data_IF_342964058840
#
_entry.id   IF_342964058840
#
_cell.length_a   1.000
_cell.length_b   1.000
_cell.length_c   1.000
_cell.angle_alpha   90.00
_cell.angle_beta   90.00
_cell.angle_gamma   90.00
#
_symmetry.space_group_name_H-M   'P 1'
#
loop_
_entity.id
_entity.type
_entity.pdbx_description
1 polymer ?
#
# COMPACT_ATOMS: atom_id res chain seq x y z
N UNK A 1 -1.29 0.08 -12.46
CA UNK A 1 -2.05 -0.58 -11.13
C UNK A 1 -1.64 -2.00 -11.67
N UNK A 2 -2.41 -2.62 -10.06
CA UNK A 2 -2.39 -4.13 -10.25
C UNK A 2 -3.20 -4.85 -9.49
N UNK A 3 -3.97 -6.03 -10.41
CA UNK A 3 -4.91 -6.90 -9.60
C UNK A 3 -4.99 -8.23 -9.18
N UNK A 4 -4.66 -8.30 -8.18
CA UNK A 4 -3.99 -9.62 -7.74
C UNK A 4 -5.18 -10.36 -6.75
N UNK A 5 -5.04 -11.31 -6.55
CA UNK A 5 -6.15 -12.24 -5.55
C UNK A 5 -5.52 -12.79 -4.47
N UNK A 6 -5.94 -12.73 -3.47
CA UNK A 6 -5.34 -13.17 -2.29
C UNK A 6 -5.48 -14.47 -1.54
N UNK A 7 -4.63 -15.28 -0.86
CA UNK A 7 -5.40 -16.73 -0.62
C UNK A 7 -6.80 -17.08 -0.24
N UNK A 8 -7.14 -16.42 0.50
CA UNK A 8 -8.73 -16.36 0.95
C UNK A 8 -9.60 -16.16 -0.19
N UNK A 9 -9.51 -16.02 -1.58
CA UNK A 9 -10.29 -15.31 -2.84
C UNK A 9 -10.46 -13.75 -3.00
N UNK A 10 -9.83 -13.29 -1.99
CA UNK A 10 -10.32 -11.42 -2.28
C UNK A 10 -8.97 -10.83 -3.68
N UNK A 11 -9.78 -10.48 -4.62
CA UNK A 11 -10.02 -9.47 -5.38
C UNK A 11 -9.40 -8.19 -4.62
N UNK A 12 -7.61 -7.73 -5.39
CA UNK A 12 -7.17 -6.66 -4.55
C UNK A 12 -6.91 -6.06 -5.74
N UNK A 13 -7.47 -4.52 -5.91
CA UNK A 13 -6.91 -3.42 -6.58
C UNK A 13 -5.75 -2.43 -6.24
N UNK A 14 -4.12 -2.56 -6.36
CA UNK A 14 -3.67 -2.13 -6.12
C UNK A 14 -2.64 -0.81 -6.75
N UNK A 15 -2.42 0.50 -6.15
CA UNK A 15 -2.01 1.26 -7.00
C UNK A 15 -1.71 2.25 -6.56
N UNK A 16 -1.04 3.23 -6.50
CA UNK A 16 -0.12 4.43 -6.00
C UNK A 16 -0.98 5.77 -6.18
N UNK A 17 -1.28 6.30 -4.91
CA UNK A 17 -2.11 7.68 -5.35
C UNK A 17 -1.25 8.40 -4.88
N UNK A 18 -1.24 9.62 -5.36
CA UNK A 18 -0.59 10.91 -5.30
C UNK A 18 -1.67 11.68 -4.20
N UNK A 19 -0.67 12.52 -2.65
CA UNK A 19 -1.66 12.94 -2.15
C UNK A 19 -2.20 14.23 -1.88
N UNK A 20 -1.20 14.81 -3.07
CA UNK A 20 -1.08 16.50 -3.59
C UNK A 20 -1.13 17.50 -2.59
N UNK A 21 -0.50 16.96 -1.35
CA UNK A 21 -0.18 17.56 -0.10
C UNK A 21 1.43 17.89 0.22
N UNK A 22 1.14 19.27 -0.15
CA UNK A 22 2.27 20.30 -0.27
C UNK A 22 3.33 20.20 1.01
N UNK A 23 2.83 19.79 2.36
CA UNK A 23 2.89 20.02 3.47
C UNK A 23 4.46 19.26 3.89
N UNK A 24 5.58 20.08 4.28
CA UNK A 24 6.79 19.24 4.38
C UNK A 24 6.61 18.37 5.71
N UNK A 25 6.84 17.47 4.70
CA UNK A 25 7.31 15.56 5.68
C UNK A 25 6.34 15.03 5.54
N UNK A 26 4.99 15.50 4.34
CA UNK A 26 4.09 14.52 3.73
C UNK A 26 4.56 13.29 2.86
N UNK A 27 4.56 12.06 2.67
CA UNK A 27 4.68 10.97 1.74
C UNK A 27 4.27 11.61 0.80
N UNK A 28 5.06 11.72 -0.90
CA UNK A 28 4.20 12.90 -1.73
C UNK A 28 2.83 11.97 -2.33
N UNK A 29 3.47 10.17 -2.22
CA UNK A 29 2.44 9.20 -2.50
C UNK A 29 1.86 8.32 -1.39
N UNK A 30 0.70 7.71 -1.62
CA UNK A 30 0.54 6.62 -1.10
C UNK A 30 0.52 5.25 -1.88
N UNK A 31 0.74 4.10 -1.33
CA UNK A 31 0.26 2.31 -1.73
C UNK A 31 -0.75 2.35 -1.25
N UNK A 32 -2.44 2.29 -2.55
CA UNK A 32 -3.52 1.91 -1.67
C UNK A 32 -3.36 0.16 -2.69
N UNK A 33 -4.29 -0.61 -1.59
CA UNK A 33 -4.67 -1.56 -1.46
C UNK A 33 -6.10 -1.81 -1.54
N UNK A 34 -7.02 -1.89 -2.86
CA UNK A 34 -8.40 -1.76 -2.77
C UNK A 34 -9.02 -3.07 -3.08
N UNK A 35 -10.55 -3.05 -2.08
CA UNK A 35 -11.14 -4.08 -2.36
C UNK A 35 -12.43 -3.81 -1.83
N UNK A 36 -13.50 -4.95 -2.21
CA UNK A 36 -14.74 -4.32 -2.06
C UNK A 36 -14.98 -4.55 -0.42
N UNK A 37 -15.35 -3.05 -0.12
CA UNK A 37 -15.34 -2.49 1.06
C UNK A 37 -14.33 -1.82 1.91
N UNK A 38 -13.74 -2.41 1.71
CA UNK A 38 -12.18 -2.47 2.41
C UNK A 38 -10.89 -1.38 1.49
N UNK A 39 -10.34 -0.56 1.90
CA UNK A 39 -8.80 0.48 1.81
C UNK A 39 -8.24 0.52 2.51
N UNK A 40 -6.93 -0.23 2.03
CA UNK A 40 -5.78 -0.09 2.99
C UNK A 40 -4.84 0.75 2.18
N UNK A 41 -3.90 1.51 3.52
CA UNK A 41 -2.84 2.93 2.70
C UNK A 41 -1.43 2.73 3.06
N UNK A 42 -0.20 2.34 2.72
CA UNK A 42 0.66 2.56 2.77
C UNK A 42 1.52 3.98 2.45
N UNK A 43 1.93 4.64 3.66
CA UNK A 43 2.86 5.38 3.20
C UNK A 43 4.50 4.85 2.99
N UNK A 44 4.63 4.08 3.55
CA UNK A 44 5.92 3.33 3.47
C UNK A 44 6.05 2.13 2.86
N UNK A 45 6.47 2.54 1.45
CA UNK A 45 6.64 1.01 0.42
C UNK A 45 7.89 1.23 -0.49
N UNK A 46 7.99 0.37 -1.36
CA UNK A 46 9.27 0.19 -2.07
C UNK A 46 8.52 0.93 -3.35
N UNK A 47 9.99 1.60 -4.24
CA UNK A 47 9.61 2.82 -5.30
C UNK A 47 8.87 1.21 -6.42
N UNK A 48 9.81 0.42 -6.58
CA UNK A 48 9.23 -0.73 -7.54
C UNK A 48 8.59 -1.60 -7.39
N UNK A 49 7.89 -0.98 -6.55
CA UNK A 49 6.11 -1.88 -5.65
C UNK A 49 6.12 -2.58 -6.78
N UNK A 50 5.95 -2.25 -8.03
CA UNK A 50 4.99 -2.74 -9.30
C UNK A 50 5.38 -3.75 -9.85
N UNK A 51 7.09 -4.01 -9.71
CA UNK A 51 7.73 -5.47 -10.24
C UNK A 51 7.85 -6.35 -9.22
N UNK A 52 7.18 -6.10 -7.79
CA UNK A 52 7.32 -7.22 -6.76
C UNK A 52 5.95 -8.56 -6.93
N UNK A 53 7.05 -9.59 -6.68
CA UNK A 53 5.64 -10.44 -6.66
C UNK A 53 4.73 -10.25 -6.07
N UNK A 54 3.96 -10.87 -6.49
CA UNK A 54 2.31 -10.96 -5.95
C UNK A 54 2.15 -11.05 -4.34
N UNK A 55 2.57 -12.38 -4.06
CA UNK A 55 3.08 -12.80 -2.39
C UNK A 55 3.71 -11.47 -2.01
N UNK A 56 4.94 -11.16 -2.51
CA UNK A 56 5.62 -10.15 -1.76
C UNK A 56 4.73 -8.68 -1.48
N UNK A 57 3.77 -8.35 -2.81
CA UNK A 57 3.19 -7.27 -2.60
C UNK A 57 1.83 -7.26 -1.38
N UNK A 58 1.50 -8.45 -1.51
CA UNK A 58 0.39 -9.12 -0.68
C UNK A 58 0.76 -8.71 0.50
N UNK A 59 1.99 -9.48 0.78
CA UNK A 59 2.83 -8.80 2.69
C UNK A 59 2.84 -7.70 2.95
N UNK A 60 3.23 -6.77 2.05
CA UNK A 60 3.16 -5.29 2.56
C UNK A 60 1.73 -5.26 3.28
N UNK A 61 0.59 -5.61 3.22
CA UNK A 61 -0.74 -5.31 3.64
C UNK A 61 -0.72 -5.74 5.22
N UNK A 62 0.24 -6.76 5.82
CA UNK A 62 0.58 -7.99 6.92
C UNK A 62 1.65 -6.86 7.61
N UNK A 63 2.41 -6.04 7.44
CA UNK A 63 3.34 -5.35 7.93
C UNK A 63 2.55 -4.44 9.09
N UNK A 64 2.97 -4.66 10.68
CA UNK A 64 2.20 -3.86 11.36
C UNK A 64 2.60 -2.56 11.16
N UNK A 65 1.84 -1.44 10.93
CA UNK A 65 1.82 -0.06 11.64
C UNK A 65 2.97 0.16 12.70
N UNK A 66 4.59 0.23 12.57
CA UNK A 66 5.56 0.09 12.92
C UNK A 66 5.06 2.02 13.62
N UNK A 67 3.97 2.50 14.67
CA UNK A 67 4.25 3.65 15.27
C UNK A 67 5.55 4.18 15.22
N UNK A 68 5.27 5.55 14.72
CA UNK A 68 6.67 5.90 14.78
C UNK A 68 6.86 6.49 16.15
N UNK A 69 7.98 6.18 16.83
CA UNK A 69 8.26 6.57 17.93
C UNK A 69 8.20 8.00 17.97
N UNK A 70 6.69 8.28 19.42
CA UNK A 70 6.78 9.40 19.56
C UNK A 70 7.67 9.33 20.43
N UNK A 71 8.40 11.27 20.14
CA UNK A 71 9.68 11.66 20.76
C UNK A 71 9.20 13.11 21.14
#
# INVERSE_FOLDING_TARGET
>A
MRHLVDADGREWRIYERSTGDTSPGAAPSSLVFDTDGIVRRLWRYPDAWSALPDADLLRLMDVPRREAPRV
#
